data_IF_649622466104
#
_entry.id   IF_649622466104
#
_cell.length_a   1.000
_cell.length_b   1.000
_cell.length_c   1.000
_cell.angle_alpha   90.00
_cell.angle_beta   90.00
_cell.angle_gamma   90.00
#
_symmetry.space_group_name_H-M   'P 1'
#
loop_
_entity.id
_entity.type
_entity.pdbx_description
1 polymer ?
#
# COMPACT_ATOMS: atom_id res chain seq x y z
N UNK A 1 21.24 10.29 2.95
CA UNK A 1 21.29 8.79 3.05
C UNK A 1 20.70 7.77 1.94
N UNK A 2 20.66 7.00 1.40
CA UNK A 2 20.84 6.39 0.58
C UNK A 2 19.04 6.38 0.24
N UNK A 3 18.61 5.93 -1.01
CA UNK A 3 17.47 5.97 -1.52
C UNK A 3 17.22 5.24 -2.35
N UNK A 4 16.33 3.84 -2.25
CA UNK A 4 16.69 2.98 -3.47
C UNK A 4 15.29 3.25 -3.90
N UNK A 5 14.94 2.69 -5.21
CA UNK A 5 14.21 2.72 -6.42
C UNK A 5 13.50 4.03 -6.71
N UNK A 6 14.62 4.99 -6.49
CA UNK A 6 14.32 5.94 -7.35
C UNK A 6 14.51 5.96 -9.11
N UNK A 7 13.78 7.13 -9.67
CA UNK A 7 13.33 7.35 -10.95
C UNK A 7 15.10 7.49 -11.04
N UNK A 8 15.47 7.22 -12.40
CA UNK A 8 16.70 7.93 -12.64
C UNK A 8 16.25 8.90 -14.19
N UNK A 9 16.23 10.83 -13.47
CA UNK A 9 15.66 11.47 -14.20
C UNK A 9 16.66 11.94 -14.78
N UNK A 10 18.02 11.09 -15.07
CA UNK A 10 19.14 12.03 -15.95
C UNK A 10 19.44 13.12 -16.20
N UNK A 11 19.44 13.72 -14.82
CA UNK A 11 19.50 15.70 -14.82
C UNK A 11 18.51 16.58 -15.77
N UNK A 12 17.04 15.66 -16.24
CA UNK A 12 16.26 16.55 -16.30
C UNK A 12 15.49 18.25 -15.68
N UNK A 13 16.14 19.08 -16.68
CA UNK A 13 15.95 20.21 -16.72
C UNK A 13 14.76 20.73 -15.71
N UNK A 14 13.69 19.99 -16.39
CA UNK A 14 11.97 20.50 -15.39
C UNK A 14 12.26 20.03 -14.37
N UNK A 15 13.00 18.65 -13.47
CA UNK A 15 12.85 18.35 -12.55
C UNK A 15 12.58 19.22 -11.44
N UNK A 16 13.65 20.29 -11.04
CA UNK A 16 13.66 21.53 -10.34
C UNK A 16 12.29 22.36 -10.03
N UNK A 17 11.63 22.42 -11.56
CA UNK A 17 10.66 23.07 -11.50
C UNK A 17 9.10 22.32 -11.42
N UNK A 18 9.34 21.23 -11.34
CA UNK A 18 8.75 19.83 -11.05
C UNK A 18 8.23 20.09 -9.17
N UNK A 19 9.33 19.70 -8.86
CA UNK A 19 10.00 20.01 -7.24
C UNK A 19 9.49 21.35 -6.62
N UNK A 20 9.85 22.40 -7.07
CA UNK A 20 9.37 23.70 -7.00
C UNK A 20 8.08 23.81 -6.54
N UNK A 21 7.58 23.14 -7.95
CA UNK A 21 5.69 23.36 -7.88
C UNK A 21 4.74 22.86 -6.92
N UNK A 22 5.54 21.52 -6.47
CA UNK A 22 4.94 20.41 -5.79
C UNK A 22 5.13 21.32 -3.95
N UNK A 23 6.53 22.13 -3.59
CA UNK A 23 6.79 22.45 -2.96
C UNK A 23 6.05 23.77 -2.48
N UNK A 24 5.18 24.85 -2.94
CA UNK A 24 3.99 25.47 -3.03
C UNK A 24 2.98 24.58 -3.23
N UNK A 25 2.62 24.01 -3.52
CA UNK A 25 1.21 23.56 -4.03
C UNK A 25 0.72 23.28 -2.33
N UNK A 26 -0.58 23.05 -1.81
CA UNK A 26 -0.94 22.60 -0.86
C UNK A 26 -1.17 21.41 -0.03
N UNK A 27 -1.19 21.49 0.91
CA UNK A 27 -0.97 19.69 1.18
C UNK A 27 -3.00 18.52 0.78
N UNK A 28 -2.38 18.17 0.77
CA UNK A 28 -3.54 16.50 0.05
C UNK A 28 -4.23 16.33 1.60
N UNK A 29 -3.58 16.46 2.51
CA UNK A 29 -4.31 16.00 4.01
C UNK A 29 -3.74 17.23 4.81
N UNK A 30 -4.66 17.29 6.14
CA UNK A 30 -4.22 18.67 6.81
C UNK A 30 -3.45 17.54 8.59
N UNK A 31 -3.00 17.90 9.10
CA UNK A 31 -2.28 17.72 10.62
C UNK A 31 -3.52 17.02 11.35
N UNK A 32 -4.55 18.18 11.55
CA UNK A 32 -5.92 17.20 12.13
C UNK A 32 -6.28 15.95 11.90
N UNK A 33 -6.30 15.73 10.36
CA UNK A 33 -6.22 14.53 9.89
C UNK A 33 -6.05 13.75 10.09
N UNK A 34 -4.47 13.36 10.16
CA UNK A 34 -3.60 12.59 10.24
C UNK A 34 -3.55 12.17 11.36
N UNK A 35 -4.11 13.38 12.41
CA UNK A 35 -3.88 12.99 13.97
C UNK A 35 -5.04 12.26 14.11
N UNK A 36 -6.45 12.58 13.35
CA UNK A 36 -7.27 11.81 13.73
C UNK A 36 -7.48 10.29 13.27
N UNK A 37 -7.07 9.90 12.32
CA UNK A 37 -6.35 8.39 11.74
C UNK A 37 -5.66 8.20 12.69
N UNK A 38 -4.70 8.38 13.16
CA UNK A 38 -3.58 7.75 14.00
C UNK A 38 -4.67 7.29 15.39
N UNK A 39 -5.50 8.01 15.94
CA UNK A 39 -6.62 7.29 17.03
C UNK A 39 -7.11 5.98 16.19
N UNK A 40 -7.88 5.99 15.61
CA UNK A 40 -8.29 5.00 14.68
C UNK A 40 -7.29 3.56 14.64
N UNK A 41 -6.11 4.34 14.63
CA UNK A 41 -5.08 3.03 14.19
C UNK A 41 -4.80 2.52 15.69
N UNK A 42 -4.87 3.46 16.63
CA UNK A 42 -4.35 3.14 17.93
C UNK A 42 -5.78 2.14 18.65
N UNK A 43 -6.78 2.60 18.39
CA UNK A 43 -7.85 1.63 18.40
C UNK A 43 -7.73 0.28 17.67
N UNK A 44 -7.66 0.09 16.41
CA UNK A 44 -6.96 -1.22 16.09
C UNK A 44 -6.18 -2.00 16.79
N UNK A 45 -4.79 -0.81 16.90
CA UNK A 45 -3.66 -1.75 18.27
C UNK A 45 -4.25 -2.55 19.23
N UNK A 46 -5.64 -1.90 19.64
CA UNK A 46 -6.21 -2.35 21.35
C UNK A 46 -7.79 -3.60 20.92
N UNK A 47 -7.81 -3.74 19.61
CA UNK A 47 -8.47 -4.48 19.23
C UNK A 47 -9.64 -4.15 19.08
N UNK A 48 -10.00 -2.94 19.15
CA UNK A 48 -11.42 -2.47 19.36
C UNK A 48 -11.99 -2.06 17.88
N UNK A 49 -11.39 -1.98 16.22
CA UNK A 49 -11.81 -1.82 15.03
C UNK A 49 -10.68 -2.91 14.17
N UNK A 50 -11.19 -2.97 13.14
CA UNK A 50 -10.42 -3.25 12.15
C UNK A 50 -10.26 -2.08 10.95
N UNK A 51 -9.34 -2.47 10.34
CA UNK A 51 -8.61 -1.56 8.94
C UNK A 51 -8.58 -2.71 7.88
N UNK A 52 -9.25 -1.75 6.93
CA UNK A 52 -9.59 -2.59 5.65
C UNK A 52 -8.68 -1.87 4.76
N UNK A 53 -7.45 -1.95 4.20
CA UNK A 53 -6.98 -1.48 3.26
C UNK A 53 -6.93 -2.26 1.77
N UNK A 54 -7.36 -1.34 1.16
CA UNK A 54 -7.53 -1.93 -0.50
C UNK A 54 -7.19 -0.53 -1.58
N UNK A 55 -7.92 -1.47 -3.10
CA UNK A 55 -7.04 -0.52 -3.95
C UNK A 55 -6.55 -0.97 -5.01
N UNK A 56 -5.60 -0.13 -5.96
CA UNK A 56 -5.01 -0.61 -6.97
C UNK A 56 -3.24 -0.76 -6.68
N UNK A 57 -3.28 -1.63 -7.62
CA UNK A 57 -1.55 -2.22 -7.25
C UNK A 57 -0.78 -1.06 -7.60
N UNK A 58 -1.49 0.22 -8.94
CA UNK A 58 -0.62 1.11 -9.54
C UNK A 58 -1.75 2.13 -9.78
N UNK A 59 -1.88 2.91 -9.33
CA UNK A 59 -2.91 3.67 -9.96
C UNK A 59 -2.94 4.59 -11.36
N UNK A 60 -3.76 4.66 -12.22
CA UNK A 60 -3.88 5.49 -13.10
C UNK A 60 -4.09 6.66 -13.00
N UNK A 61 -3.44 7.84 -12.99
CA UNK A 61 -4.11 9.02 -12.83
C UNK A 61 -5.38 9.54 -13.53
N UNK A 62 -6.20 8.38 -14.84
CA UNK A 62 -6.85 8.83 -15.77
C UNK A 62 -8.51 8.78 -14.74
N UNK A 63 -7.68 7.90 -13.88
CA UNK A 63 -8.88 7.32 -12.67
C UNK A 63 -9.51 8.14 -11.79
N UNK A 64 -9.22 9.53 -11.65
CA UNK A 64 -9.08 10.05 -10.62
C UNK A 64 -10.78 11.37 -10.81
N UNK A 65 -11.55 10.51 -12.01
CA UNK A 65 -12.63 11.12 -12.28
C UNK A 65 -13.87 11.10 -10.70
N UNK A 66 -14.66 11.60 -10.46
CA UNK A 66 -15.72 11.36 -9.19
C UNK A 66 -16.60 10.25 -9.35
N UNK A 67 -16.67 9.74 -10.59
CA UNK A 67 -17.13 8.11 -11.02
C UNK A 67 -16.25 7.19 -10.12
N UNK A 68 -15.14 7.50 -11.39
CA UNK A 68 -14.35 6.21 -10.69
C UNK A 68 -13.78 6.20 -9.23
N UNK A 69 -13.53 7.28 -8.74
CA UNK A 69 -13.53 7.43 -7.18
C UNK A 69 -14.77 7.09 -6.47
N UNK A 70 -15.96 7.41 -6.77
CA UNK A 70 -17.65 6.69 -6.40
C UNK A 70 -17.07 5.00 -6.79
N UNK A 71 -17.04 4.79 -7.47
CA UNK A 71 -16.47 2.99 -7.54
C UNK A 71 -15.84 2.33 -7.19
N UNK A 72 -14.42 3.06 -6.60
CA UNK A 72 -13.59 2.75 -5.34
C UNK A 72 -14.15 2.24 -4.17
N UNK A 73 -14.43 3.95 -3.86
CA UNK A 73 -15.54 3.92 -2.13
C UNK A 73 -16.26 2.91 -2.29
N UNK A 74 -17.17 2.38 -3.50
CA UNK A 74 -18.48 1.34 -2.88
C UNK A 74 -17.78 0.60 -2.73
N UNK A 75 -16.60 0.09 -3.54
CA UNK A 75 -16.09 -1.63 -3.47
C UNK A 75 -15.42 -1.62 -1.67
N UNK A 76 -15.01 -0.27 -1.56
CA UNK A 76 -14.25 -0.10 -0.13
C UNK A 76 -15.43 -0.29 0.79
N UNK A 77 -16.49 -0.01 1.11
CA UNK A 77 -17.82 0.25 1.54
C UNK A 77 -18.70 -1.19 1.16
N UNK A 78 -18.66 -2.05 0.63
CA UNK A 78 -18.87 -3.26 0.47
C UNK A 78 -18.23 -4.29 1.09
N UNK A 79 -16.78 -4.26 1.23
CA UNK A 79 -15.89 -5.21 2.11
C UNK A 79 -16.00 -4.74 3.19
N UNK A 80 -15.81 -3.67 3.48
CA UNK A 80 -15.65 -3.00 5.18
C UNK A 80 -17.00 -3.65 5.69
N UNK A 81 -18.10 -3.68 4.95
CA UNK A 81 -19.09 -4.37 5.68
C UNK A 81 -19.51 -5.52 6.26
N UNK A 82 -18.39 -6.41 4.79
CA UNK A 82 -18.76 -8.02 5.25
C UNK A 82 -17.51 -8.12 6.51
N UNK A 83 -16.24 -7.46 6.23
CA UNK A 83 -15.09 -7.49 7.37
C UNK A 83 -16.08 -7.45 8.85
N UNK A 84 -16.73 -6.14 8.85
CA UNK A 84 -17.51 -6.08 9.84
C UNK A 84 -18.49 -6.84 10.71
N UNK A 85 -19.38 -7.08 9.51
CA UNK A 85 -20.10 -8.71 10.11
C UNK A 85 -19.30 -9.48 10.68
N UNK A 86 -18.57 -10.16 10.09
CA UNK A 86 -17.46 -11.64 10.11
C UNK A 86 -16.92 -11.54 11.47
N UNK A 87 -15.96 -10.03 12.07
CA UNK A 87 -15.74 -9.99 13.00
C UNK A 87 -16.10 -9.37 13.95
N UNK A 88 -17.62 -8.95 14.05
CA UNK A 88 -18.43 -8.11 14.70
C UNK A 88 -17.91 -6.80 15.68
N UNK A 89 -16.48 -6.00 14.29
CA UNK A 89 -16.26 -5.26 14.93
C UNK A 89 -16.04 -4.15 14.02
N UNK A 90 -16.63 -2.52 13.86
CA UNK A 90 -16.58 -1.68 13.62
C UNK A 90 -15.36 -1.97 12.07
N UNK A 91 -15.07 -1.30 10.78
CA UNK A 91 -14.16 -1.87 9.89
C UNK A 91 -14.02 0.00 9.58
N UNK A 92 -12.46 0.55 10.07
CA UNK A 92 -12.02 1.47 9.37
C UNK A 92 -11.57 1.31 7.67
N UNK A 93 -12.13 2.02 6.61
CA UNK A 93 -11.65 2.04 5.04
C UNK A 93 -10.32 2.71 5.02
N UNK A 94 -9.46 1.91 4.33
CA UNK A 94 -8.31 2.78 3.66
C UNK A 94 -8.03 2.27 2.16
N UNK A 95 -8.47 3.45 1.21
CA UNK A 95 -7.86 3.33 -0.12
C UNK A 95 -6.42 3.38 -0.35
N UNK A 96 -6.13 2.56 -1.08
CA UNK A 96 -5.22 2.66 -1.93
C UNK A 96 -4.98 3.65 -3.13
N UNK A 97 -5.26 5.10 -2.54
CA UNK A 97 -5.89 5.71 -3.60
C UNK A 97 -4.82 6.94 -3.02
N UNK A 98 -5.12 8.19 -4.14
CA UNK A 98 -4.63 9.73 -3.98
C UNK A 98 -3.62 9.82 -4.27
N UNK A 99 -2.68 8.53 -4.80
CA UNK A 99 -0.66 8.63 -4.52
C UNK A 99 -0.37 7.51 -4.98
N UNK A 100 -0.51 6.10 -4.82
CA UNK A 100 -0.04 5.37 -5.25
C UNK A 100 0.04 4.72 -6.90
N UNK A 101 0.78 5.88 -7.58
CA UNK A 101 1.52 6.18 -9.03
C UNK A 101 2.77 5.78 -9.13
N UNK A 102 3.67 4.80 -8.44
CA UNK A 102 4.50 4.70 -8.40
C UNK A 102 4.67 3.32 -8.13
N UNK A 103 5.50 2.37 -8.27
CA UNK A 103 5.59 1.24 -8.24
C UNK A 103 7.13 0.79 -7.78
N UNK A 104 8.11 -0.18 -7.10
CA UNK A 104 9.05 -0.51 -7.17
C UNK A 104 9.77 -1.83 -7.36
N UNK A 105 10.47 -2.27 -8.09
CA UNK A 105 10.70 -2.73 -9.73
C UNK A 105 11.57 -4.24 -9.05
N UNK A 106 11.73 -5.58 -9.09
CA UNK A 106 12.55 -6.17 -9.00
C UNK A 106 13.95 -6.29 -10.04
N UNK A 107 13.00 -5.93 -11.33
CA UNK A 107 14.11 -5.88 -12.22
C UNK A 107 14.26 -4.20 -12.81
N UNK A 108 15.44 -3.78 -13.55
CA UNK A 108 15.34 -2.49 -14.44
C UNK A 108 14.75 -2.33 -15.56
N UNK A 109 14.94 -3.55 -15.83
CA UNK A 109 13.90 -3.94 -17.25
C UNK A 109 13.02 -4.58 -17.58
N UNK A 110 12.19 -5.11 -18.53
CA UNK A 110 11.66 -5.84 -19.39
C UNK A 110 11.23 -6.01 -20.57
N UNK A 111 10.85 -7.36 -21.15
CA UNK A 111 10.67 -7.59 -22.46
C UNK A 111 9.24 -7.63 -22.95
N UNK A 112 9.45 -7.01 -24.15
CA UNK A 112 8.20 -7.32 -24.78
C UNK A 112 8.42 -7.30 -26.40
N UNK A 113 8.00 -7.97 -27.00
CA UNK A 113 8.04 -8.52 -28.32
C UNK A 113 9.16 -8.58 -28.80
N UNK A 114 10.15 -9.41 -27.93
CA UNK A 114 11.94 -9.60 -28.28
C UNK A 114 12.61 -7.98 -27.67
N UNK A 115 12.26 -7.35 -27.46
CA UNK A 115 13.13 -6.39 -27.63
C UNK A 115 13.16 -5.87 -25.90
N UNK A 116 14.28 -5.35 -25.39
CA UNK A 116 14.51 -5.13 -24.20
C UNK A 116 14.30 -3.72 -23.84
N UNK A 117 13.25 -3.25 -22.41
CA UNK A 117 13.16 -1.92 -21.86
C UNK A 117 13.23 -1.44 -20.93
N UNK A 118 13.24 -0.33 -20.73
CA UNK A 118 13.17 0.20 -19.09
C UNK A 118 11.84 -0.53 -18.84
N UNK A 119 11.44 -0.49 -17.35
CA UNK A 119 10.72 -1.16 -16.89
C UNK A 119 9.47 0.04 -16.31
N UNK A 120 8.38 -0.13 -16.29
CA UNK A 120 7.46 0.63 -16.21
C UNK A 120 7.46 0.52 -14.56
N UNK A 121 7.64 1.74 -14.07
CA UNK A 121 7.54 2.52 -12.48
C UNK A 121 6.85 2.99 -12.20
N UNK A 122 5.25 2.90 -12.42
CA UNK A 122 4.30 3.68 -12.27
C UNK A 122 4.21 5.03 -12.96
N UNK A 123 2.51 5.75 -13.21
CA UNK A 123 2.21 6.57 -13.72
C UNK A 123 3.38 7.91 -13.44
N UNK A 124 3.57 8.16 -11.90
CA UNK A 124 4.54 9.04 -11.57
C UNK A 124 5.71 9.13 -11.91
N UNK A 125 6.54 7.98 -12.89
CA UNK A 125 7.87 8.16 -13.84
C UNK A 125 7.65 7.61 -15.03
N UNK A 126 6.93 7.32 -15.76
CA UNK A 126 7.00 6.92 -16.76
C UNK A 126 5.51 6.22 -17.11
N UNK A 127 5.44 6.08 -18.72
CA UNK A 127 4.35 5.34 -19.46
C UNK A 127 4.21 3.81 -19.37
N UNK A 128 2.61 3.24 -19.66
CA UNK A 128 3.13 2.09 -19.24
C UNK A 128 3.22 1.21 -20.70
N UNK A 129 3.16 2.12 -21.58
CA UNK A 129 2.74 1.51 -23.10
C UNK A 129 4.48 0.75 -23.66
N UNK A 130 4.74 -0.51 -23.92
CA UNK A 130 5.56 -0.58 -24.23
C UNK A 130 6.85 -0.50 -25.11
N UNK A 131 7.12 0.91 -25.19
CA UNK A 131 7.82 1.75 -26.05
C UNK A 131 8.98 2.40 -25.94
N UNK A 132 10.01 2.79 -26.24
CA UNK A 132 11.04 3.19 -25.84
C UNK A 132 11.04 4.52 -25.20
N UNK A 133 10.42 5.78 -25.89
CA UNK A 133 9.99 6.91 -25.47
C UNK A 133 9.36 6.63 -24.08
N UNK A 134 7.95 6.21 -24.36
CA UNK A 134 7.01 6.00 -23.25
C UNK A 134 7.75 5.67 -21.84
N UNK A 135 9.22 4.61 -22.05
CA UNK A 135 9.92 4.55 -20.75
C UNK A 135 10.57 5.06 -20.43
N UNK A 136 10.96 6.69 -20.87
CA UNK A 136 11.87 7.77 -20.12
C UNK A 136 11.20 7.98 -19.38
N UNK A 137 11.59 8.59 -17.85
CA UNK A 137 11.08 8.89 -16.90
C UNK A 137 11.26 10.43 -17.23
N UNK A 138 10.01 11.24 -16.72
CA UNK A 138 9.58 12.36 -17.05
C UNK A 138 9.26 12.77 -16.11
N UNK A 139 10.17 14.24 -15.67
CA UNK A 139 9.72 14.60 -14.18
C UNK A 139 8.26 15.74 -13.68
N UNK A 140 7.33 16.40 -15.02
CA UNK A 140 6.37 16.42 -15.24
C UNK A 140 5.16 15.55 -14.49
N UNK A 141 5.41 14.04 -14.48
CA UNK A 141 3.88 13.58 -14.41
C UNK A 141 4.25 13.59 -12.66
N UNK A 142 5.04 13.83 -11.86
CA UNK A 142 5.29 14.18 -10.58
C UNK A 142 3.89 15.10 -10.33
N UNK A 143 3.70 16.21 -11.17
CA UNK A 143 2.70 17.55 -11.09
C UNK A 143 1.28 16.89 -11.76
N UNK A 144 1.56 16.29 -12.47
CA UNK A 144 0.15 15.22 -13.20
C UNK A 144 -0.64 14.66 -12.01
N UNK A 145 0.11 13.62 -11.60
CA UNK A 145 -0.09 12.76 -10.58
C UNK A 145 -0.62 13.26 -9.22
N UNK A 146 0.06 14.53 -8.64
CA UNK A 146 -0.23 15.63 -7.72
C UNK A 146 -1.63 15.96 -7.74
N UNK A 147 -2.03 16.34 -9.37
CA UNK A 147 -3.53 17.20 -9.62
C UNK A 147 -4.25 16.07 -10.07
N UNK A 148 -3.56 14.39 -10.07
CA UNK A 148 -4.75 13.29 -9.97
C UNK A 148 -5.00 13.43 -8.27
N UNK A 149 -4.42 13.35 -7.43
CA UNK A 149 -4.37 12.90 -5.99
C UNK A 149 -5.04 13.90 -5.61
N UNK A 150 -5.16 15.26 -6.11
CA UNK A 150 -6.26 16.49 -5.14
C UNK A 150 -7.13 16.71 -6.34
N UNK A 151 -7.41 15.62 -7.22
CA UNK A 151 -9.12 15.59 -7.97
C UNK A 151 -9.44 14.50 -6.88
N UNK A 152 -8.51 13.26 -6.69
CA UNK A 152 -9.34 11.76 -5.73
C UNK A 152 -9.86 12.86 -4.05
N UNK A 153 -9.03 13.36 -4.28
CA UNK A 153 -9.59 13.97 -2.55
C UNK A 153 -10.78 15.52 -2.31
N UNK A 154 -10.87 15.61 -3.72
CA UNK A 154 -11.94 16.45 -3.69
C UNK A 154 -13.78 15.55 -3.67
N UNK A 155 -12.91 14.41 -4.58
CA UNK A 155 -14.05 13.63 -4.56
C UNK A 155 -14.57 13.08 -3.39
N UNK A 156 -13.38 13.05 -2.59
CA UNK A 156 -13.46 11.95 -1.16
C UNK A 156 -13.82 13.27 -0.42
N UNK A 157 -13.89 14.55 -0.45
CA UNK A 157 -14.78 15.23 0.71
C UNK A 157 -16.37 15.46 0.54
N UNK A 158 -17.09 14.70 -0.48
CA UNK A 158 -18.17 14.60 -0.42
C UNK A 158 -18.68 13.14 0.01
N UNK A 159 -17.98 12.94 0.76
CA UNK A 159 -18.61 11.93 1.98
C UNK A 159 -18.37 12.52 2.94
N UNK A 160 -19.67 12.91 3.52
CA UNK A 160 -19.80 13.50 4.51
C UNK A 160 -19.95 13.05 5.75
N UNK A 161 -19.09 13.26 6.60
CA UNK A 161 -18.74 13.05 7.85
C UNK A 161 -17.19 12.47 8.71
N UNK A 162 -16.93 13.54 9.49
CA UNK A 162 -15.51 12.97 10.83
C UNK A 162 -16.44 11.29 11.42
N UNK A 163 -16.58 10.59 10.82
CA UNK A 163 -16.89 9.48 11.66
C UNK A 163 -15.94 8.01 10.65
N UNK A 164 -16.15 7.19 11.65
CA UNK A 164 -15.41 5.43 10.98
C UNK A 164 -16.19 4.89 9.20
N UNK A 165 -17.08 6.11 9.31
CA UNK A 165 -17.68 6.18 7.72
C UNK A 165 -16.90 7.12 6.48
N UNK A 166 -15.32 7.64 7.06
CA UNK A 166 -14.72 8.29 5.90
C UNK A 166 -13.45 7.53 5.35
N UNK A 167 -13.43 7.48 3.91
CA UNK A 167 -12.24 6.87 3.58
C UNK A 167 -11.28 8.02 3.62
N UNK A 168 -10.45 6.69 4.24
CA UNK A 168 -9.14 7.05 4.67
C UNK A 168 -8.31 6.96 3.13
N UNK A 169 -6.93 7.96 2.91
CA UNK A 169 -5.86 7.38 1.90
C UNK A 169 -4.56 7.00 2.41
N UNK A 170 -3.92 5.97 1.42
CA UNK A 170 -2.64 5.61 2.16
C UNK A 170 -1.67 5.05 0.44
N UNK A 171 -0.32 4.97 0.21
CA UNK A 171 0.11 4.83 -0.83
C UNK A 171 1.86 4.59 -0.19
N UNK A 172 2.50 3.80 -1.05
CA UNK A 172 3.83 3.52 -0.53
C UNK A 172 4.47 4.65 -0.98
N UNK A 173 5.33 5.24 0.29
CA UNK A 173 6.03 7.09 -0.12
C UNK A 173 7.50 6.14 -0.40
N UNK A 174 7.25 6.43 -1.92
CA UNK A 174 8.42 5.81 -3.03
C UNK A 174 9.12 6.83 -3.29
N UNK A 175 8.77 7.98 -4.51
CA UNK A 175 10.03 8.62 -5.09
C UNK A 175 10.02 10.13 -3.85
N UNK A 176 11.03 10.00 -3.41
CA UNK A 176 11.24 11.45 -2.95
C UNK A 176 11.26 12.49 -3.16
N UNK A 177 11.59 12.79 -4.48
CA UNK A 177 11.41 14.19 -5.32
C UNK A 177 9.42 14.25 -5.48
N UNK A 178 8.50 13.11 -4.73
CA UNK A 178 7.31 13.71 -4.54
C UNK A 178 7.16 13.93 -3.22
N UNK A 179 7.64 13.12 -2.58
CA UNK A 179 7.43 12.91 -1.01
C UNK A 179 7.58 14.22 -0.23
N UNK A 180 9.32 14.72 -0.56
CA UNK A 180 10.02 15.44 0.27
C UNK A 180 8.97 16.55 0.29
N UNK A 181 8.91 17.34 -0.93
CA UNK A 181 8.06 18.36 -1.57
C UNK A 181 6.65 18.53 -0.54
N UNK A 182 6.54 17.43 -0.35
CA UNK A 182 4.76 17.93 0.50
C UNK A 182 5.07 17.10 1.74
N UNK A 183 5.90 17.45 2.65
CA UNK A 183 6.44 17.43 4.13
C UNK A 183 5.98 18.50 4.36
N UNK A 184 5.02 19.22 5.45
CA UNK A 184 4.28 19.93 5.97
C UNK A 184 4.72 20.35 7.58
N UNK A 185 4.80 21.28 8.06
CA UNK A 185 4.69 21.82 9.40
C UNK A 185 3.29 22.06 9.85
N UNK A 186 3.45 21.84 10.89
CA UNK A 186 2.15 21.73 11.47
C UNK A 186 1.80 23.14 12.69
N UNK A 187 2.72 24.26 12.32
CA UNK A 187 2.71 25.11 13.14
C UNK A 187 3.52 25.18 14.68
N UNK A 188 3.43 23.90 15.42
CA UNK A 188 3.84 23.79 16.66
C UNK A 188 5.14 23.12 16.44
N UNK A 189 6.19 22.90 15.48
CA UNK A 189 7.17 22.45 15.27
C UNK A 189 7.34 21.21 14.77
N UNK A 190 6.14 20.19 14.60
CA UNK A 190 6.26 19.40 14.35
C UNK A 190 5.93 19.20 12.68
N UNK A 191 6.60 17.87 12.06
CA UNK A 191 6.03 17.70 10.72
C UNK A 191 5.27 16.41 10.55
N UNK A 192 4.64 16.48 9.37
CA UNK A 192 4.13 15.54 8.91
C UNK A 192 3.99 15.49 7.51
N UNK A 193 3.88 14.51 6.55
CA UNK A 193 3.41 13.96 5.02
C UNK A 193 2.18 14.13 4.66
N UNK A 194 2.31 15.16 4.05
CA UNK A 194 0.82 15.69 3.70
C UNK A 194 0.45 15.55 2.51
N UNK A 195 1.46 13.96 1.75
CA UNK A 195 0.53 13.22 0.91
C UNK A 195 -0.35 12.35 0.90
N UNK A 196 -0.86 12.44 1.95
CA UNK A 196 -1.70 10.93 2.45
C UNK A 196 -1.16 10.70 3.90
N UNK A 197 -2.89 10.56 4.28
CA UNK A 197 -3.19 9.96 5.52
C UNK A 197 -1.86 8.96 6.31
N UNK A 198 -1.77 8.09 5.07
CA UNK A 198 -1.13 6.36 5.86
C UNK A 198 -0.08 5.99 4.88
N UNK A 199 1.26 7.00 5.16
CA UNK A 199 2.26 6.25 3.90
C UNK A 199 2.75 5.14 4.99
N UNK A 200 3.25 3.83 3.60
CA UNK A 200 3.97 3.03 4.28
C UNK A 200 5.36 3.03 3.12
N UNK A 201 6.27 2.14 3.90
CA UNK A 201 7.58 1.55 3.46
C UNK A 201 7.26 -0.19 2.79
N UNK A 202 7.80 -0.12 1.28
CA UNK A 202 7.72 -1.06 0.74
C UNK A 202 8.89 -2.08 1.13
N UNK A 203 8.80 -3.74 0.98
CA UNK A 203 9.75 -4.42 1.71
C UNK A 203 11.27 -4.37 0.68
N UNK A 204 11.15 -3.64 -0.54
CA UNK A 204 12.32 -3.17 -1.47
C UNK A 204 13.12 -1.43 -0.56
N UNK A 205 12.42 -1.20 0.26
CA UNK A 205 12.77 0.42 0.41
C UNK A 205 13.12 -0.04 2.17
N UNK A 206 12.52 -0.79 2.74
CA UNK A 206 12.74 -0.31 4.24
C UNK A 206 14.00 -0.78 4.96
N UNK A 207 15.20 -0.43 4.29
CA UNK A 207 16.74 -0.45 4.75
C UNK A 207 16.57 0.43 6.33
N UNK A 208 16.91 0.28 7.04
CA UNK A 208 16.68 0.70 8.39
C UNK A 208 18.31 2.16 8.45
N UNK A 209 19.10 2.10 7.16
CA UNK A 209 19.74 3.35 7.26
C UNK A 209 19.16 4.07 5.76
N UNK A 210 18.28 3.81 5.20
CA UNK A 210 17.62 3.86 4.19
C UNK A 210 16.70 5.10 4.08
N UNK A 211 16.58 6.36 3.13
CA UNK A 211 16.15 7.71 3.14
C UNK A 211 14.59 6.86 3.70
N UNK A 212 13.58 6.06 2.85
CA UNK A 212 12.57 6.12 3.31
C UNK A 212 12.03 5.87 4.43
N UNK A 213 12.79 4.94 5.24
CA UNK A 213 12.86 5.00 6.96
C UNK A 213 13.23 5.78 7.44
N UNK A 214 14.07 7.16 7.01
CA UNK A 214 14.33 8.21 8.08
C UNK A 214 13.22 9.26 8.02
N UNK A 215 12.99 9.09 6.72
CA UNK A 215 11.67 9.91 6.16
C UNK A 215 10.79 9.57 6.83
N UNK A 216 9.37 8.89 7.05
CA UNK A 216 8.94 8.33 8.04
C UNK A 216 9.02 8.41 9.64
N UNK A 217 10.32 8.02 9.99
CA UNK A 217 10.58 8.44 11.63
C UNK A 217 10.66 9.83 11.69
N UNK A 218 10.63 10.77 11.17
CA UNK A 218 10.63 12.08 11.26
C UNK A 218 9.51 12.77 11.10
N UNK A 219 7.68 12.09 10.51
CA UNK A 219 7.00 12.88 10.35
C UNK A 219 5.81 12.15 11.29
N UNK A 220 4.66 12.74 11.96
CA UNK A 220 3.86 12.80 12.89
C UNK A 220 2.93 11.82 12.26
N UNK A 221 2.56 11.45 10.84
CA UNK A 221 1.73 10.26 10.91
C UNK A 221 1.76 9.04 10.74
N UNK A 222 0.92 7.82 11.01
CA UNK A 222 0.82 6.79 11.25
C UNK A 222 1.53 6.15 9.93
N UNK A 223 2.17 5.40 10.49
CA UNK A 223 3.44 4.58 9.45
C UNK A 223 3.05 3.19 9.63
N UNK A 224 3.33 2.31 8.18
CA UNK A 224 3.44 1.42 7.71
C UNK A 224 4.55 0.86 7.55
N UNK A 225 5.39 -0.27 7.55
CA UNK A 225 5.99 -1.41 6.93
C UNK A 225 5.74 -2.35 6.55
N UNK A 226 6.00 -3.32 5.15
CA UNK A 226 5.98 -4.60 5.14
C UNK A 226 6.93 -4.87 5.14
N UNK A 227 6.63 -6.54 5.61
CA UNK A 227 7.65 -7.47 6.22
C UNK A 227 7.20 -8.76 5.70
N UNK A 228 8.37 -8.78 4.87
CA UNK A 228 8.36 -9.91 4.13
C UNK A 228 9.06 -11.19 4.66
N UNK A 229 9.03 -12.66 3.76
CA UNK A 229 9.56 -13.96 4.37
C UNK A 229 11.12 -13.99 4.84
N UNK A 230 11.53 -12.72 4.65
CA UNK A 230 13.20 -13.10 4.91
C UNK A 230 13.68 -11.95 5.99
N UNK A 231 12.31 -11.37 6.36
CA UNK A 231 12.38 -11.04 7.80
C UNK A 231 13.30 -11.21 8.94
N UNK A 232 13.69 -10.82 9.60
CA UNK A 232 15.06 -11.16 11.00
C UNK A 232 13.83 -11.09 12.11
N UNK A 233 14.13 -11.17 13.29
CA UNK A 233 13.45 -10.57 14.56
C UNK A 233 14.32 -9.57 14.64
N UNK A 234 15.97 -9.41 14.65
CA UNK A 234 16.36 -8.38 14.79
C UNK A 234 16.61 -7.12 14.32
N UNK A 235 16.16 -7.53 12.67
CA UNK A 235 15.77 -6.46 11.82
C UNK A 235 14.52 -5.85 11.90
N UNK A 236 13.67 -6.09 12.62
CA UNK A 236 12.04 -6.08 12.91
C UNK A 236 12.37 -4.91 14.10
N UNK A 237 13.01 -5.31 14.79
CA UNK A 237 12.93 -4.75 16.33
C UNK A 237 14.21 -3.34 15.98
N UNK A 238 15.18 -3.65 14.53
CA UNK A 238 15.53 -1.89 14.56
C UNK A 238 14.75 -0.88 13.88
N UNK A 239 13.81 -2.05 12.75
CA UNK A 239 12.86 -0.69 12.73
C UNK A 239 11.86 -0.59 13.27
N UNK A 240 10.98 -1.09 14.55
CA UNK A 240 9.82 -0.44 15.32
C UNK A 240 11.05 0.30 16.00
N UNK A 241 12.37 0.22 16.68
CA UNK A 241 13.18 1.36 17.27
C UNK A 241 13.03 2.60 16.18
N UNK A 242 13.13 2.26 15.55
CA UNK A 242 12.77 3.70 14.36
C UNK A 242 11.98 4.36 14.11
N UNK A 243 10.52 3.53 13.76
CA UNK A 243 9.63 4.41 13.11
C UNK A 243 8.46 4.46 14.76
N UNK A 244 8.74 3.55 15.92
CA UNK A 244 7.98 3.82 16.70
C UNK A 244 8.85 4.10 17.89
N UNK A 245 9.18 4.89 17.99
CA UNK A 245 10.58 5.17 19.33
C UNK A 245 10.05 5.37 20.87
N UNK A 246 8.60 5.79 20.60
CA UNK A 246 8.01 6.21 21.88
C UNK A 246 6.96 4.66 22.23
N UNK A 247 7.08 4.02 21.26
CA UNK A 247 5.75 2.92 21.76
C UNK A 247 4.39 3.16 21.47
N UNK A 248 3.87 4.37 20.71
CA UNK A 248 2.88 5.22 20.87
C UNK A 248 1.77 4.06 19.92
N UNK A 249 0.88 3.68 21.14
CA UNK A 249 -0.45 2.98 19.63
C UNK A 249 -0.91 3.96 18.92
N UNK A 250 -1.20 3.28 18.15
CA UNK A 250 -2.00 4.18 16.96
C UNK A 250 -0.49 4.81 15.98
N UNK A 251 1.40 4.25 15.90
CA UNK A 251 2.05 4.83 15.48
C UNK A 251 2.33 4.18 14.24
N UNK A 252 2.83 2.38 14.89
CA UNK A 252 3.16 1.82 13.63
C UNK A 252 2.20 0.62 13.50
N UNK A 253 2.61 0.22 12.25
CA UNK A 253 1.87 -1.16 11.32
C UNK A 253 2.15 -2.08 10.27
N UNK A 254 2.17 -2.98 10.98
CA UNK A 254 3.57 -4.19 9.86
C UNK A 254 2.49 -4.46 9.40
N UNK A 255 2.89 -4.40 8.20
CA UNK A 255 1.59 -5.27 6.92
C UNK A 255 2.81 -6.95 6.42
N UNK A 256 2.13 -8.01 7.01
CA UNK A 256 2.98 -9.18 7.04
C UNK A 256 2.33 -9.82 5.26
N UNK A 257 4.05 -10.29 4.36
CA UNK A 257 3.28 -10.57 3.44
C UNK A 257 4.47 -11.67 2.93
N UNK A 258 3.74 -12.78 3.96
CA UNK A 258 4.99 -13.94 3.71
C UNK A 258 4.66 -15.35 2.69
N UNK A 259 3.61 -15.02 2.00
CA UNK A 259 2.90 -16.01 1.52
C UNK A 259 2.29 -17.22 2.03
N UNK A 260 1.26 -17.78 1.84
CA UNK A 260 0.70 -18.90 2.21
C UNK A 260 1.30 -19.64 2.78
N UNK A 261 2.68 -20.21 2.06
CA UNK A 261 3.56 -21.59 2.06
C UNK A 261 4.57 -21.14 3.62
N UNK A 262 4.41 -20.02 4.05
CA UNK A 262 5.51 -19.03 4.59
C UNK A 262 5.09 -18.65 6.10
N UNK A 263 3.84 -18.34 6.35
CA UNK A 263 3.01 -17.30 7.30
C UNK A 263 2.95 -18.10 8.27
N UNK A 264 2.54 -19.42 8.35
CA UNK A 264 2.54 -19.64 9.63
C UNK A 264 3.84 -20.64 10.48
N UNK A 265 4.95 -20.16 10.04
CA UNK A 265 5.92 -20.44 10.57
C UNK A 265 6.82 -19.31 10.24
N UNK A 266 6.84 -18.67 9.64
CA UNK A 266 7.71 -17.25 9.93
C UNK A 266 7.00 -16.57 10.67
N UNK A 267 5.91 -16.29 10.58
CA UNK A 267 5.42 -15.25 11.13
C UNK A 267 5.34 -14.62 12.61
N UNK A 268 5.06 -15.64 13.53
CA UNK A 268 5.23 -15.98 14.77
C UNK A 268 6.44 -15.16 15.71
N UNK A 269 7.15 -16.07 15.39
CA UNK A 269 8.68 -15.57 15.67
C UNK A 269 9.07 -14.06 15.78
N UNK A 270 8.38 -13.06 14.63
CA UNK A 270 8.68 -12.07 14.31
C UNK A 270 7.39 -11.35 15.41
N UNK A 271 5.96 -11.64 15.38
CA UNK A 271 5.33 -11.09 16.51
C UNK A 271 5.65 -11.13 17.47
N UNK A 272 5.86 -12.02 18.35
CA UNK A 272 6.32 -12.46 20.01
C UNK A 272 7.81 -11.42 19.98
N UNK A 273 8.43 -11.10 19.14
CA UNK A 273 9.67 -10.33 19.26
C UNK A 273 9.32 -8.54 19.41
N UNK A 274 8.39 -8.48 18.61
CA UNK A 274 7.61 -7.28 18.83
C UNK A 274 6.91 -7.04 20.21
N UNK A 275 5.94 -7.93 20.27
CA UNK A 275 5.35 -8.30 21.99
C UNK A 275 5.63 -8.07 22.33
N UNK A 276 6.84 -8.78 23.03
CA UNK A 276 7.99 -8.52 24.13
C UNK A 276 8.59 -7.40 24.09
N UNK A 277 9.39 -6.89 22.90
CA UNK A 277 9.58 -5.30 22.69
C UNK A 277 8.73 -4.01 23.14
N UNK A 278 7.22 -4.82 23.28
CA UNK A 278 6.48 -3.65 23.93
C UNK A 278 6.30 -2.62 23.11
N UNK A 279 5.88 -2.98 22.00
CA UNK A 279 5.69 -1.93 20.44
C UNK A 279 4.33 -2.43 20.23
N UNK A 280 3.43 -1.13 20.29
CA UNK A 280 1.85 -1.64 20.50
C UNK A 280 1.43 -1.36 18.95
N UNK A 281 2.09 -2.10 17.87
CA UNK A 281 1.79 -2.48 16.73
C UNK A 281 0.66 -2.78 16.42
N UNK A 282 0.15 -2.62 14.82
CA UNK A 282 -1.17 -3.40 14.48
C UNK A 282 -0.82 -4.34 13.11
N UNK A 283 -0.54 -5.42 13.12
CA UNK A 283 -0.35 -6.59 12.63
C UNK A 283 -1.83 -6.42 11.30
N UNK A 284 -1.26 -6.42 10.02
CA UNK A 284 -2.08 -6.76 8.70
C UNK A 284 -1.60 -7.44 7.83
N UNK A 285 -2.26 -8.37 6.86
CA UNK A 285 -2.31 -8.97 6.23
C UNK A 285 -2.12 -8.59 4.87
N UNK A 286 -1.24 -8.70 3.92
CA UNK A 286 -1.03 -8.92 2.64
C UNK A 286 -0.77 -9.86 1.62
N UNK A 287 -2.05 -10.75 1.49
CA UNK A 287 -2.42 -11.90 1.40
C UNK A 287 -1.45 -12.10 -0.78
N UNK A 288 -1.38 -10.70 -0.81
CA UNK A 288 -1.07 -10.41 -2.01
C UNK A 288 0.28 -10.81 -2.85
N UNK A 289 0.78 -10.01 -2.43
CA UNK A 289 2.62 -10.00 -2.82
C UNK A 289 3.67 -11.00 -2.53
N UNK A 290 2.75 -12.01 -1.52
CA UNK A 290 3.54 -13.12 -1.16
C UNK A 290 3.20 -13.89 -2.22
N UNK A 291 2.05 -14.01 -2.84
CA UNK A 291 1.50 -15.43 -3.12
C UNK A 291 1.51 -15.35 -5.04
N UNK A 292 2.31 -14.37 -5.70
CA UNK A 292 2.47 -14.08 -7.06
C UNK A 292 3.07 -15.19 -7.53
N UNK A 293 2.33 -15.49 -8.54
CA UNK A 293 3.09 -17.27 -9.65
C UNK A 293 2.99 -16.45 -10.94
N UNK A 294 4.13 -16.94 -11.86
CA UNK A 294 4.28 -16.64 -13.19
C UNK A 294 4.16 -17.60 -14.04
N UNK A 295 3.20 -17.73 -15.68
CA UNK A 295 2.89 -18.56 -15.84
C UNK A 295 3.72 -18.92 -16.38
N UNK A 296 3.85 -20.09 -17.43
CA UNK A 296 5.00 -20.35 -18.53
C UNK A 296 4.80 -19.33 -19.91
N UNK A 297 4.07 -18.87 -19.65
CA UNK A 297 3.80 -17.44 -20.90
C UNK A 297 4.32 -16.17 -20.02
N UNK A 298 5.13 -16.38 -19.16
CA UNK A 298 5.83 -15.18 -18.38
C UNK A 298 4.36 -14.06 -17.51
N UNK A 299 3.31 -14.56 -17.98
CA UNK A 299 2.33 -13.48 -17.08
C UNK A 299 2.43 -13.84 -15.53
N UNK A 300 2.23 -12.30 -15.04
CA UNK A 300 1.68 -12.70 -13.44
C UNK A 300 0.29 -12.85 -13.03
N UNK A 301 0.26 -13.83 -11.93
CA UNK A 301 -1.41 -14.00 -11.85
C UNK A 301 -1.36 -14.03 -9.74
N UNK A 302 -2.39 -14.01 -9.35
CA UNK A 302 -2.33 -15.02 -8.21
C UNK A 302 -3.73 -15.99 -8.12
N UNK A 303 -3.34 -16.95 -6.81
CA UNK A 303 -4.76 -17.93 -7.22
C UNK A 303 -5.02 -17.36 -5.51
N UNK A 304 -6.35 -17.55 -5.75
CA UNK A 304 -7.28 -17.11 -4.83
C UNK A 304 -7.34 -17.97 -3.75
N UNK A 305 -7.57 -18.82 -3.77
CA UNK A 305 -7.17 -20.44 -2.63
C UNK A 305 -5.46 -20.14 -1.78
N UNK A 306 -5.01 -19.28 -2.44
CA UNK A 306 -3.34 -18.88 -2.08
C UNK A 306 -3.63 -17.97 -1.03
N UNK A 307 -4.16 -16.90 -2.29
CA UNK A 307 -4.58 -15.60 -0.79
C UNK A 307 -5.40 -15.79 0.37
N UNK A 308 -6.58 -16.83 0.14
CA UNK A 308 -7.49 -17.38 1.64
C UNK A 308 -6.49 -18.05 2.64
N UNK A 309 -5.44 -19.09 2.22
CA UNK A 309 -4.89 -19.49 2.60
C UNK A 309 -3.92 -18.56 3.68
N UNK A 310 -3.00 -17.53 2.95
CA UNK A 310 -2.36 -16.86 3.81
C UNK A 310 -3.05 -15.83 4.75
N UNK A 311 -4.41 -15.72 4.60
CA UNK A 311 -5.36 -14.95 5.41
C UNK A 311 -5.39 -15.93 6.75
N UNK A 312 -6.25 -17.28 6.70
CA UNK A 312 -6.34 -17.84 7.87
C UNK A 312 -5.52 -18.37 8.54
N UNK A 313 -3.64 -18.15 7.68
CA UNK A 313 -2.46 -18.61 7.95
C UNK A 313 -2.26 -17.62 9.00
N UNK A 314 -1.89 -16.15 8.67
CA UNK A 314 -1.88 -15.18 9.29
C UNK A 314 -2.75 -14.73 10.48
N UNK A 315 -3.82 -14.95 10.38
CA UNK A 315 -4.66 -14.08 11.57
C UNK A 315 -4.40 -15.48 12.75
N UNK A 316 -4.07 -16.76 12.39
CA UNK A 316 -3.81 -17.85 13.20
C UNK A 316 -2.28 -17.73 14.01
N UNK A 317 -1.11 -17.41 13.21
CA UNK A 317 0.17 -16.99 13.70
C UNK A 317 0.43 -15.77 14.56
N UNK A 318 -0.73 -14.54 14.41
CA UNK A 318 -0.49 -13.33 15.41
C UNK A 318 -1.28 -13.64 16.48
N UNK A 319 -2.27 -14.24 16.90
CA UNK A 319 -3.23 -14.43 17.60
C UNK A 319 -2.59 -15.75 18.19
N UNK A 320 -1.99 -16.61 18.12
CA UNK A 320 -0.91 -17.41 18.81
C UNK A 320 0.05 -16.88 19.27
N UNK A 321 0.75 -15.87 18.68
CA UNK A 321 2.10 -15.11 19.28
C UNK A 321 1.77 -14.15 20.41
N UNK A 322 0.62 -14.08 20.40
CA UNK A 322 -0.33 -12.57 21.50
C UNK A 322 -0.43 -11.76 20.68
N UNK A 323 -0.41 -11.13 19.40
CA UNK A 323 -0.60 -10.13 18.98
C UNK A 323 -1.48 -9.49 18.47
N UNK A 324 -1.79 -8.48 18.02
CA UNK A 324 -3.08 -8.06 17.78
C UNK A 324 -3.59 -8.15 15.91
N UNK A 325 -4.49 -8.85 15.45
CA UNK A 325 -4.44 -8.85 13.95
C UNK A 325 -5.31 -7.49 13.86
N UNK A 326 -4.66 -6.84 12.83
CA UNK A 326 -5.77 -5.55 13.22
C UNK A 326 -6.19 -5.75 11.68
N UNK A 327 -6.12 -6.00 10.45
CA UNK A 327 -6.24 -5.78 8.96
C UNK A 327 -6.43 -6.84 8.25
N UNK A 328 -6.75 -6.21 6.94
CA UNK A 328 -6.37 -6.63 5.74
C UNK A 328 -5.61 -5.44 4.41
N UNK A 329 -4.43 -5.64 3.51
CA UNK A 329 -4.19 -5.25 2.87
C UNK A 329 -4.22 -5.82 1.81
N UNK A 330 -5.65 -5.67 0.41
CA UNK A 330 -5.70 -5.87 -0.78
C UNK A 330 -5.06 -5.24 -1.82
N UNK A 331 -4.69 -5.87 -2.94
CA UNK A 331 -4.73 -5.27 -4.38
C UNK A 331 -6.08 -6.07 -4.97
N UNK A 332 -6.93 -4.65 -5.17
CA UNK A 332 -8.99 -4.42 -5.80
C UNK A 332 -8.98 -3.76 -6.44
N UNK A 333 -9.72 -3.98 -7.58
CA UNK A 333 -10.27 -2.97 -8.69
C UNK A 333 -11.97 -3.24 -7.99
N UNK A 334 -12.74 -2.27 -8.44
CA UNK A 334 -14.24 -1.91 -8.94
C UNK A 334 -14.66 -3.07 -9.99
N UNK A 335 -13.33 -2.88 -10.87
CA UNK A 335 -13.39 -3.13 -12.50
C UNK A 335 -14.21 -4.70 -12.66
N UNK A 336 -14.39 -5.55 -13.93
CA UNK A 336 -14.83 -6.83 -14.36
C UNK A 336 -13.56 -6.81 -14.74
N UNK A 337 -12.44 -7.92 -14.25
CA UNK A 337 -11.50 -8.22 -14.60
C UNK A 337 -11.02 -9.47 -14.25
N UNK A 338 -10.43 -10.09 -14.95
CA UNK A 338 -9.70 -11.92 -14.96
C UNK A 338 -8.14 -11.18 -14.49
N UNK A 339 -7.23 -10.98 -13.17
CA UNK A 339 -5.79 -10.78 -13.10
C UNK A 339 -5.45 -12.26 -12.59
N UNK A 340 -6.95 -12.09 -11.25
CA UNK A 340 -6.47 -13.30 -10.45
C UNK A 340 -7.39 -14.90 -10.84
N UNK A 341 -7.28 -15.80 -10.88
CA UNK A 341 -7.90 -17.19 -11.14
C UNK A 341 -7.56 -17.76 -9.34
N UNK A 342 -8.81 -19.08 -9.40
CA UNK A 342 -9.35 -19.56 -8.51
C UNK A 342 -8.50 -19.99 -7.64
N UNK A 343 -7.84 -21.03 -8.56
CA UNK A 343 -6.72 -22.01 -8.61
C UNK A 343 -5.92 -22.12 -9.49
N UNK A 344 -4.87 -23.12 -9.69
CA UNK A 344 -3.93 -23.66 -10.37
C UNK A 344 -4.84 -24.12 -11.74
N UNK A 345 -6.27 -24.42 -12.13
CA UNK A 345 -6.79 -24.96 -12.65
C UNK A 345 -7.35 -23.93 -13.63
N UNK A 346 -7.23 -22.46 -13.07
CA UNK A 346 -7.83 -21.43 -14.12
C UNK A 346 -6.64 -20.82 -14.13
N UNK A 347 -5.45 -20.99 -14.64
CA UNK A 347 -4.47 -20.13 -15.12
C UNK A 347 -4.84 -20.34 -16.58
N UNK A 348 -5.05 -21.42 -16.80
CA UNK A 348 -6.05 -21.23 -18.35
C UNK A 348 -6.55 -20.66 -19.02
N UNK A 349 -7.38 -20.16 -18.40
CA UNK A 349 -8.47 -18.93 -18.54
C UNK A 349 -7.97 -17.81 -18.55
N UNK A 350 -6.68 -17.70 -18.67
CA UNK A 350 -5.64 -16.20 -18.46
C UNK A 350 -5.03 -16.30 -20.10
N UNK A 351 -5.11 -16.97 -20.97
CA UNK A 351 -5.03 -16.94 -22.21
C UNK A 351 -5.85 -15.80 -23.07
N UNK A 352 -4.52 -14.94 -23.85
CA UNK A 352 -5.30 -14.28 -25.13
C UNK A 352 -6.46 -13.07 -23.69
N UNK A 353 -6.18 -13.20 -22.65
CA UNK A 353 -7.21 -11.98 -21.87
C UNK A 353 -5.94 -10.77 -21.49
N UNK A 354 -6.36 -9.29 -21.50
CA UNK A 354 -5.65 -8.25 -21.61
C UNK A 354 -4.68 -8.48 -19.96
N UNK A 355 -3.35 -8.19 -20.24
CA UNK A 355 -2.11 -8.01 -18.88
C UNK A 355 -2.28 -6.74 -17.85
N UNK A 356 -2.81 -7.40 -16.63
CA UNK A 356 -2.42 -5.76 -15.72
C UNK A 356 -0.89 -5.11 -15.72
N UNK A 357 -1.04 -4.04 -15.55
CA UNK A 357 -0.51 -2.74 -16.12
C UNK A 357 1.37 -3.07 -15.25
N UNK A 358 1.00 -3.81 -13.70
CA UNK A 358 1.46 -3.93 -12.57
C UNK A 358 0.99 -5.68 -12.30
N UNK A 359 0.84 -5.30 -11.09
CA UNK A 359 0.41 -6.60 -10.02
C UNK A 359 -0.99 -7.41 -10.78
N UNK A 360 -1.47 -8.33 -10.54
CA UNK A 360 -2.69 -8.85 -10.75
C UNK A 360 -3.75 -8.58 -9.40
N UNK A 361 -4.85 -7.79 -9.67
CA UNK A 361 -5.70 -7.70 -8.67
C UNK A 361 -6.75 -7.99 -8.38
N UNK A 362 -7.30 -8.36 -7.28
CA UNK A 362 -8.74 -8.86 -6.81
C UNK A 362 -9.89 -8.60 -7.82
N UNK A 363 -10.26 -8.72 -8.15
CA UNK A 363 -12.03 -8.61 -8.52
C UNK A 363 -13.07 -8.37 -7.23
N UNK A 364 -14.17 -7.52 -7.25
CA UNK A 364 -14.98 -7.16 -6.31
C UNK A 364 -15.17 -8.78 -5.52
N UNK A 365 -15.71 -9.82 -6.08
CA UNK A 365 -16.01 -11.33 -5.17
C UNK A 365 -14.77 -12.22 -4.92
N UNK A 366 -13.70 -11.85 -5.62
CA UNK A 366 -12.60 -12.85 -4.92
C UNK A 366 -12.06 -11.74 -4.06
N UNK A 367 -12.42 -10.65 -4.17
CA UNK A 367 -11.65 -9.60 -2.94
C UNK A 367 -12.80 -10.06 -1.53
N UNK A 368 -13.78 -9.97 -1.95
CA UNK A 368 -14.94 -10.38 -0.63
C UNK A 368 -14.68 -11.94 -0.05
N UNK A 369 -14.10 -12.74 -1.10
CA UNK A 369 -13.61 -14.05 -0.53
C UNK A 369 -12.19 -14.18 0.32
N UNK A 370 -11.46 -13.16 -0.26
CA UNK A 370 -10.39 -12.92 0.54
C UNK A 370 -11.08 -12.48 2.08
N UNK A 371 -11.69 -11.23 2.18
CA UNK A 371 -12.32 -10.40 3.25
C UNK A 371 -12.90 -11.94 4.22
N UNK A 372 -13.73 -12.53 3.75
CA UNK A 372 -14.57 -14.04 4.50
C UNK A 372 -13.27 -15.12 4.72
N UNK A 373 -12.27 -15.20 4.26
CA UNK A 373 -11.78 -16.19 4.75
C UNK A 373 -10.96 -15.52 6.76
N UNK A 374 -11.46 -14.17 6.79
CA UNK A 374 -10.48 -14.03 7.79
C UNK A 374 -11.67 -14.83 9.15
N UNK A 375 -13.09 -15.40 8.84
CA UNK A 375 -13.73 -15.79 9.66
C UNK A 375 -13.54 -17.05 10.10
N UNK A 376 -13.16 -17.82 9.27
CA UNK A 376 -13.09 -19.10 8.74
C UNK A 376 -11.75 -19.92 9.64
#
# INVERSE_FOLDING_TARGET
MPALQQPDWAGHEDLPAAVGELRHAPGLVGPGEVKAFGLLVAEAARGDVNILQAGDCAEDPADSTPEAVRAKVGMLDALAAAFSEITGRPTVRVGRMAGQYAKPRSRPTERHGGRELPVFRGHMVNGPEPDAAARVHEPRRLTDCYRAALSVHSALRTDTGWNRARTWTSHEALVMDYELPLVRGDGSGRAFLSSTHWPWIGERTRSARGAHVRLLAEVDNPVACKVGPTMTPAELLELCGLLDPERQPGRLTLIARQGAGAVRRGLPALVECVRRAGHPVVWMCDPMHGNTVTTPAGRKTRLVEEVVREVRGFRQAVECAGGTAGGLHLEATPDDVLECVADADGIAGLDGRPRPLCDPRLNLEQAATAVSAWGV
#
